data_IF_560028581229
#
_entry.id   IF_560028581229
#
_cell.length_a   1.000
_cell.length_b   1.000
_cell.length_c   1.000
_cell.angle_alpha   90.00
_cell.angle_beta   90.00
_cell.angle_gamma   90.00
#
_symmetry.space_group_name_H-M   'P 1'
#
loop_
_entity.id
_entity.type
_entity.pdbx_description
1 polymer ?
#
# COMPACT_ATOMS: atom_id res chain seq x y z
N UNK A 1 3.37 9.62 7.75
CA UNK A 1 3.60 10.23 6.39
C UNK A 1 4.53 10.95 5.91
N UNK A 2 5.71 10.85 4.70
CA UNK A 2 6.52 11.57 4.70
C UNK A 2 6.03 12.20 3.17
N UNK A 3 7.08 13.31 2.41
CA UNK A 3 6.40 13.62 1.13
C UNK A 3 6.32 12.71 0.15
N UNK A 4 6.99 11.63 0.27
CA UNK A 4 6.67 10.45 -0.48
C UNK A 4 5.31 9.34 -0.40
N UNK A 5 5.21 9.86 0.30
CA UNK A 5 3.77 9.23 0.81
C UNK A 5 4.20 7.55 1.34
N UNK A 6 4.64 7.70 2.26
CA UNK A 6 5.41 6.60 3.00
C UNK A 6 5.21 7.04 4.52
N UNK A 7 4.26 5.82 5.46
CA UNK A 7 4.57 6.14 6.88
C UNK A 7 6.03 5.40 7.86
N UNK A 8 7.12 6.15 7.50
CA UNK A 8 8.29 5.94 8.28
C UNK A 8 7.88 5.90 9.92
N UNK A 9 7.02 5.87 10.35
CA UNK A 9 6.97 5.58 11.97
C UNK A 9 8.16 4.29 12.50
N UNK A 10 9.00 3.65 11.43
CA UNK A 10 9.61 2.83 11.91
C UNK A 10 10.51 2.38 10.73
N UNK A 11 11.86 2.29 10.76
CA UNK A 11 12.75 2.05 10.25
C UNK A 11 13.43 0.46 10.69
N UNK A 12 13.82 -0.44 9.39
CA UNK A 12 14.38 -1.67 9.51
C UNK A 12 15.79 -1.17 9.16
N UNK A 13 16.66 -1.72 10.59
CA UNK A 13 18.05 -1.05 10.20
C UNK A 13 19.05 -2.59 9.89
N UNK A 14 19.55 -3.36 9.13
CA UNK A 14 20.15 -4.41 8.35
C UNK A 14 21.93 -3.92 8.66
N UNK A 15 22.63 -4.48 9.76
CA UNK A 15 24.29 -4.53 9.46
C UNK A 15 25.16 -5.65 10.50
N UNK A 16 26.32 -5.43 10.10
CA UNK A 16 27.18 -6.41 10.78
C UNK A 16 27.01 -6.42 12.51
N UNK A 17 26.81 -7.62 13.26
CA UNK A 17 27.30 -7.57 14.57
C UNK A 17 27.66 -6.41 15.20
N UNK A 18 29.24 -6.48 14.47
CA UNK A 18 30.45 -5.51 15.19
C UNK A 18 29.51 -3.92 14.91
N UNK A 19 28.93 -3.78 14.29
CA UNK A 19 28.25 -2.33 14.50
C UNK A 19 26.78 -2.28 15.01
N UNK A 20 26.44 -2.97 16.04
CA UNK A 20 25.52 -2.72 16.45
C UNK A 20 25.59 -1.97 17.96
N UNK A 21 26.21 -2.14 18.59
CA UNK A 21 26.74 -1.22 19.63
C UNK A 21 27.43 0.20 19.21
N UNK A 22 27.79 0.55 17.88
CA UNK A 22 27.81 2.37 17.60
C UNK A 22 26.47 2.64 17.33
N UNK A 23 25.55 1.69 16.52
CA UNK A 23 24.51 2.38 16.04
C UNK A 23 23.11 2.51 16.58
N UNK A 24 23.14 2.04 18.17
CA UNK A 24 22.70 1.78 18.98
C UNK A 24 22.54 2.60 19.77
N UNK A 25 23.97 3.32 20.11
CA UNK A 25 24.38 4.63 21.21
C UNK A 25 23.78 5.96 20.01
N UNK A 26 24.62 5.90 18.81
CA UNK A 26 23.93 6.96 18.17
C UNK A 26 22.44 7.34 18.39
N UNK A 27 21.46 6.32 18.13
CA UNK A 27 20.35 6.55 17.57
C UNK A 27 19.80 6.68 18.84
N UNK A 28 20.00 6.37 20.27
CA UNK A 28 19.61 6.31 21.36
C UNK A 28 19.79 7.50 22.32
N UNK A 29 21.41 8.34 21.55
CA UNK A 29 22.37 9.52 21.77
C UNK A 29 21.12 10.43 21.42
N UNK A 30 20.50 10.50 20.01
CA UNK A 30 19.28 11.17 19.43
C UNK A 30 17.80 10.95 20.21
N UNK A 31 17.66 10.82 20.84
CA UNK A 31 16.68 10.10 21.90
C UNK A 31 15.43 9.24 21.11
N UNK A 32 15.90 8.80 19.76
CA UNK A 32 15.46 7.80 19.33
C UNK A 32 15.30 6.20 19.80
N UNK A 33 14.03 5.38 19.75
CA UNK A 33 13.91 4.11 20.40
C UNK A 33 14.54 2.72 19.24
N UNK A 34 15.24 2.09 19.60
CA UNK A 34 15.68 1.05 18.85
C UNK A 34 15.85 -0.04 19.60
N UNK A 35 15.78 -1.14 18.87
CA UNK A 35 15.02 -2.40 19.36
C UNK A 35 16.02 -3.39 18.04
N UNK A 36 16.87 -4.43 18.92
CA UNK A 36 16.66 -5.56 17.76
C UNK A 36 15.76 -6.50 17.99
N UNK A 37 15.24 -6.99 16.53
CA UNK A 37 14.05 -7.76 16.11
C UNK A 37 13.83 -8.46 15.41
N UNK A 38 15.18 -9.24 15.19
CA UNK A 38 15.88 -10.24 14.40
C UNK A 38 17.44 -10.36 14.09
N UNK A 39 17.61 -11.58 13.30
CA UNK A 39 19.29 -11.74 12.79
C UNK A 39 18.80 -12.28 11.64
N UNK A 40 20.27 -11.84 10.80
CA UNK A 40 20.22 -12.82 9.24
C UNK A 40 21.32 -14.04 9.98
N UNK A 41 20.72 -15.44 9.04
CA UNK A 41 21.13 -16.82 9.37
C UNK A 41 21.10 -16.79 7.68
N UNK A 42 22.58 -18.42 7.48
CA UNK A 42 22.72 -18.51 6.32
C UNK A 42 21.65 -19.33 5.56
N UNK A 43 20.91 -19.55 5.02
CA UNK A 43 20.00 -20.66 4.26
C UNK A 43 19.19 -20.27 3.27
N UNK A 44 18.29 -20.57 3.34
CA UNK A 44 17.26 -20.28 1.88
C UNK A 44 16.76 -18.81 2.48
N UNK A 45 16.73 -18.11 1.31
CA UNK A 45 16.57 -16.74 0.83
C UNK A 45 15.32 -16.51 1.31
N UNK A 46 14.55 -15.82 2.17
CA UNK A 46 13.45 -14.82 2.44
C UNK A 46 13.33 -14.41 3.78
N UNK A 47 11.80 -13.92 4.24
CA UNK A 47 11.39 -13.13 5.55
C UNK A 47 11.01 -14.11 6.09
N UNK A 48 11.41 -14.46 7.73
CA UNK A 48 10.21 -15.89 8.44
C UNK A 48 10.43 -14.68 9.70
N UNK A 49 9.17 -15.41 10.29
CA UNK A 49 8.42 -14.93 11.68
C UNK A 49 8.91 -16.13 12.77
N UNK A 50 9.35 -16.31 13.71
CA UNK A 50 9.03 -17.07 14.41
C UNK A 50 7.97 -16.84 15.20
N UNK A 51 7.31 -17.56 15.50
CA UNK A 51 6.00 -17.56 16.31
C UNK A 51 6.19 -19.06 17.35
N UNK A 52 6.08 -19.21 18.85
CA UNK A 52 5.87 -19.79 19.28
C UNK A 52 6.94 -21.39 19.10
N UNK A 53 8.27 -20.84 19.12
CA UNK A 53 9.11 -21.57 18.27
C UNK A 53 9.23 -21.97 16.86
N UNK A 54 8.23 -21.61 16.31
CA UNK A 54 8.12 -22.72 15.08
C UNK A 54 8.43 -21.20 13.51
N UNK A 55 8.80 -21.57 12.11
CA UNK A 55 9.45 -20.41 11.59
C UNK A 55 8.29 -20.52 10.61
N UNK A 56 7.85 -19.27 10.18
CA UNK A 56 6.71 -19.04 9.04
C UNK A 56 7.28 -18.19 8.12
N UNK A 57 6.72 -18.60 6.76
CA UNK A 57 7.08 -17.56 6.01
C UNK A 57 6.27 -16.28 6.28
N UNK A 58 7.17 -15.24 5.88
CA UNK A 58 7.00 -14.41 6.23
C UNK A 58 6.98 -12.87 5.18
N UNK A 59 7.26 -13.70 4.37
CA UNK A 59 7.00 -12.83 2.79
C UNK A 59 6.56 -11.87 2.38
N UNK A 60 6.24 -11.15 2.18
CA UNK A 60 5.06 -9.90 2.17
C UNK A 60 4.40 -9.84 0.49
N UNK A 61 3.16 -10.09 1.02
CA UNK A 61 2.32 -11.04 0.14
C UNK A 61 1.56 -9.49 -0.93
N UNK A 62 2.28 -8.80 -0.84
CA UNK A 62 1.52 -7.11 -1.79
C UNK A 62 2.93 -6.78 -2.47
N UNK A 63 2.51 -6.76 -3.68
CA UNK A 63 3.37 -5.64 -4.50
C UNK A 63 4.70 -5.09 -4.06
N UNK A 64 5.34 -5.31 -4.28
CA UNK A 64 6.75 -3.95 -3.72
C UNK A 64 6.31 -3.09 -4.99
N UNK A 65 6.97 -1.67 -3.77
CA UNK A 65 7.46 -0.87 -4.67
C UNK A 65 5.94 0.83 -4.73
N UNK A 66 6.11 1.62 -3.98
CA UNK A 66 5.28 2.89 -4.34
C UNK A 66 5.42 3.41 -6.09
N UNK A 67 6.58 2.69 -6.60
CA UNK A 67 7.98 3.32 -7.69
C UNK A 67 8.44 1.87 -8.49
N UNK A 68 7.30 0.85 -8.69
CA UNK A 68 7.32 -0.32 -9.55
C UNK A 68 6.35 0.52 -11.06
N UNK A 69 6.98 0.67 -11.70
CA UNK A 69 6.24 1.39 -13.49
C UNK A 69 4.68 0.38 -13.48
N UNK A 70 4.29 0.84 -13.59
CA UNK A 70 2.61 0.21 -14.01
C UNK A 70 2.49 -1.13 -13.28
N UNK A 71 1.42 -1.47 -13.21
CA UNK A 71 0.14 -2.65 -12.74
C UNK A 71 0.55 -2.94 -14.02
N UNK A 72 1.37 -4.18 -13.99
CA UNK A 72 0.90 -5.11 -14.92
C UNK A 72 -0.86 -5.38 -14.86
N UNK A 73 -1.43 -5.20 -14.83
CA UNK A 73 -2.77 -5.41 -15.67
C UNK A 73 -2.62 -6.74 -16.14
N UNK A 74 -3.11 -7.37 -15.33
CA UNK A 74 -3.47 -9.12 -15.62
C UNK A 74 -4.54 -8.95 -17.03
N UNK A 75 -3.79 -9.00 -18.40
CA UNK A 75 -4.74 -9.00 -19.36
C UNK A 75 -6.17 -10.03 -19.07
N UNK A 76 -6.73 -9.66 -17.97
CA UNK A 76 -8.37 -10.24 -18.54
C UNK A 76 -8.65 -8.89 -19.00
N UNK A 77 -9.04 -9.71 -20.31
CA UNK A 77 -9.90 -9.02 -21.75
C UNK A 77 -11.06 -8.54 -20.47
N UNK A 78 -11.59 -7.14 -20.72
CA UNK A 78 -12.78 -7.11 -20.20
C UNK A 78 -14.16 -7.74 -20.72
N UNK A 79 -14.36 -8.90 -19.62
CA UNK A 79 -15.46 -9.45 -20.95
C UNK A 79 -16.73 -9.08 -21.61
N UNK A 80 -16.92 -7.95 -21.11
CA UNK A 80 -18.19 -7.12 -22.05
C UNK A 80 -17.55 -5.38 -22.21
N UNK A 81 -16.57 -4.96 -22.99
CA UNK A 81 -15.80 -3.29 -23.16
C UNK A 81 -17.60 -3.10 -23.29
N UNK A 82 -18.16 -3.34 -24.55
CA UNK A 82 -19.41 -2.32 -24.71
C UNK A 82 -20.35 -2.49 -23.90
N UNK A 83 -20.86 -3.66 -22.94
CA UNK A 83 -21.75 -3.01 -22.04
C UNK A 83 -21.76 -2.58 -21.12
N UNK A 84 -19.88 -2.52 -20.55
CA UNK A 84 -19.10 -1.16 -19.98
C UNK A 84 -19.64 0.32 -20.11
N UNK A 85 -19.55 0.30 -21.58
CA UNK A 85 -19.55 1.97 -22.25
C UNK A 85 -21.27 2.12 -22.27
N UNK A 86 -21.89 1.24 -22.71
CA UNK A 86 -23.50 1.29 -22.53
C UNK A 86 -24.08 1.60 -21.28
N UNK A 87 -23.67 1.12 -20.41
CA UNK A 87 -23.59 0.98 -18.90
C UNK A 87 -23.43 2.32 -18.28
N UNK A 88 -22.47 2.87 -18.47
CA UNK A 88 -21.49 4.49 -18.42
C UNK A 88 -22.31 5.70 -19.27
N UNK A 89 -22.79 5.21 -20.16
CA UNK A 89 -23.70 6.45 -21.30
C UNK A 89 -24.70 6.37 -20.78
N UNK A 90 -25.37 4.90 -19.82
CA UNK A 90 -26.73 5.49 -19.10
C UNK A 90 -27.04 5.97 -18.74
N UNK A 91 -25.54 5.92 -17.60
CA UNK A 91 -25.56 6.25 -16.05
C UNK A 91 -25.38 7.90 -16.02
N UNK A 92 -24.82 8.48 -17.31
CA UNK A 92 -24.58 10.44 -17.60
C UNK A 92 -26.03 10.37 -17.94
N UNK A 93 -26.72 9.62 -18.73
CA UNK A 93 -27.96 10.24 -19.32
C UNK A 93 -28.89 10.36 -18.12
N UNK A 94 -29.09 9.54 -17.29
CA UNK A 94 -29.32 9.31 -15.95
C UNK A 94 -29.52 10.57 -14.75
N UNK A 95 -27.95 10.87 -14.70
CA UNK A 95 -27.21 11.94 -14.02
C UNK A 95 -27.93 13.42 -14.37
N UNK A 96 -27.69 13.46 -15.84
CA UNK A 96 -28.86 14.74 -16.39
C UNK A 96 -30.23 14.88 -16.36
N UNK A 97 -30.93 14.00 -16.84
CA UNK A 97 -31.63 13.97 -16.20
C UNK A 97 -32.48 14.20 -15.17
N UNK A 98 -31.87 13.77 -14.03
CA UNK A 98 -31.99 14.26 -12.36
C UNK A 98 -31.56 15.61 -11.99
N UNK A 99 -30.22 16.17 -13.11
CA UNK A 99 -30.16 17.28 -13.09
C UNK A 99 -31.46 18.10 -12.88
N UNK A 100 -31.96 18.15 -14.53
CA UNK A 100 -33.03 18.66 -14.78
C UNK A 100 -34.38 18.72 -14.62
N UNK A 101 -34.72 17.67 -13.48
CA UNK A 101 -35.56 17.69 -12.58
C UNK A 101 -35.21 18.66 -11.68
N UNK A 102 -34.13 18.25 -10.96
CA UNK A 102 -33.83 19.02 -9.84
C UNK A 102 -33.97 20.97 -10.23
N UNK A 103 -33.24 21.02 -11.19
CA UNK A 103 -33.54 22.63 -11.81
C UNK A 103 -34.68 23.05 -11.89
N UNK A 104 -35.74 22.13 -12.51
CA UNK A 104 -37.25 22.69 -12.92
C UNK A 104 -37.85 22.80 -11.55
N UNK A 105 -37.78 21.92 -10.30
CA UNK A 105 -37.74 21.97 -9.48
C UNK A 105 -37.95 23.41 -8.59
N UNK A 106 -36.24 23.31 -8.56
CA UNK A 106 -35.89 24.93 -8.17
C UNK A 106 -36.41 26.17 -8.42
N UNK A 107 -36.61 26.19 -9.91
CA UNK A 107 -36.91 27.21 -10.93
C UNK A 107 -38.76 27.42 -10.81
N UNK A 108 -39.29 26.49 -10.73
CA UNK A 108 -40.71 26.67 -10.79
C UNK A 108 -41.61 26.76 -9.41
N UNK A 109 -40.38 27.10 -8.38
CA UNK A 109 -40.86 27.76 -7.00
C UNK A 109 -42.00 26.97 -5.70
N UNK A 110 -42.13 25.39 -6.08
CA UNK A 110 -42.27 24.29 -5.22
C UNK A 110 -41.35 23.84 -4.62
#
# INVERSE_FOLDING_TARGET
IDYLGVSLDSLLIVAPPDNEAGIREVITGAGVRIQEVGRIESGTPGAFLCRDGEEHDFSPRFRESAYTPVKKVVDRQPADLEGMKAAVAHAADMAVAKKKRVVERYLSGR
#
